data_IF_782028863901
#
_entry.id   IF_782028863901
#
_cell.length_a   1.000
_cell.length_b   1.000
_cell.length_c   1.000
_cell.angle_alpha   90.00
_cell.angle_beta   90.00
_cell.angle_gamma   90.00
#
_symmetry.space_group_name_H-M   'P 1'
#
loop_
_entity.id
_entity.type
_entity.pdbx_description
1 polymer ?
#
# COMPACT_ATOMS: atom_id res chain seq x y z
N UNK A 1 8.21 17.39 -31.17
CA UNK A 1 9.04 16.87 -30.79
C UNK A 1 10.42 16.19 -31.74
N UNK A 2 10.15 15.72 -32.74
CA UNK A 2 11.17 15.19 -34.06
C UNK A 2 11.95 16.23 -34.48
N UNK A 3 11.28 17.88 -34.30
CA UNK A 3 12.14 18.76 -34.54
C UNK A 3 13.37 19.19 -33.75
N UNK A 4 13.63 18.26 -32.17
CA UNK A 4 14.90 18.59 -31.75
C UNK A 4 15.87 18.22 -32.30
N UNK A 5 15.44 17.13 -33.58
CA UNK A 5 16.99 16.40 -33.94
C UNK A 5 17.67 17.38 -34.67
N UNK A 6 17.40 18.84 -35.29
CA UNK A 6 17.87 19.69 -35.85
C UNK A 6 18.98 20.81 -34.98
N UNK A 7 18.14 20.79 -33.50
CA UNK A 7 18.98 21.63 -33.11
C UNK A 7 20.18 20.67 -32.10
N UNK A 8 20.11 19.47 -32.63
CA UNK A 8 21.21 18.38 -32.15
C UNK A 8 22.38 18.39 -33.00
N UNK A 9 22.13 18.95 -34.24
CA UNK A 9 23.40 18.95 -34.86
C UNK A 9 23.83 20.11 -35.35
N UNK A 10 25.28 20.58 -34.56
CA UNK A 10 26.01 21.60 -34.94
C UNK A 10 26.77 21.17 -36.24
N UNK A 11 26.77 22.55 -36.83
CA UNK A 11 27.16 22.43 -38.24
C UNK A 11 28.94 22.14 -38.82
N UNK A 12 29.26 22.63 -37.35
CA UNK A 12 30.82 21.97 -36.88
C UNK A 12 31.52 21.26 -36.34
N UNK A 13 30.58 20.49 -35.37
CA UNK A 13 30.85 19.36 -34.83
C UNK A 13 30.77 18.08 -35.59
N UNK A 14 31.73 17.26 -35.50
CA UNK A 14 31.32 15.31 -36.03
C UNK A 14 32.40 14.90 -34.87
N UNK A 15 31.65 14.07 -34.36
CA UNK A 15 29.88 13.06 -34.75
C UNK A 15 29.19 14.68 -34.12
N UNK A 16 28.00 14.84 -34.56
CA UNK A 16 27.12 15.64 -33.80
C UNK A 16 26.56 15.19 -32.39
N UNK A 17 26.66 15.84 -31.43
CA UNK A 17 26.18 15.54 -30.04
C UNK A 17 25.06 16.59 -29.34
N UNK A 18 23.88 15.21 -29.23
CA UNK A 18 22.94 16.30 -28.92
C UNK A 18 22.92 15.70 -26.74
N UNK A 19 22.67 17.10 -26.28
CA UNK A 19 22.18 17.06 -25.01
C UNK A 19 20.95 15.96 -24.77
N UNK A 20 21.03 14.96 -23.59
CA UNK A 20 20.04 14.07 -23.69
C UNK A 20 18.54 14.73 -23.46
N UNK A 21 17.86 14.25 -23.71
CA UNK A 21 16.17 14.95 -23.57
C UNK A 21 16.29 15.03 -22.32
N UNK A 22 15.07 15.67 -21.85
CA UNK A 22 14.45 15.87 -20.40
C UNK A 22 14.19 14.50 -19.75
N UNK A 23 14.08 14.13 -18.55
CA UNK A 23 13.90 13.05 -18.66
C UNK A 23 11.70 12.93 -18.38
N UNK A 24 10.68 12.09 -19.10
CA UNK A 24 9.89 12.44 -19.32
C UNK A 24 9.18 12.38 -17.54
N UNK A 25 8.54 13.19 -17.22
CA UNK A 25 8.03 12.91 -15.64
C UNK A 25 6.79 11.90 -15.46
N UNK A 26 6.74 11.25 -14.46
CA UNK A 26 6.34 9.88 -14.29
C UNK A 26 5.92 9.65 -12.62
N UNK A 27 6.31 10.90 -12.15
CA UNK A 27 5.91 10.87 -10.77
C UNK A 27 4.15 11.56 -10.20
N UNK A 28 4.00 11.22 -8.97
CA UNK A 28 2.78 12.16 -8.41
C UNK A 28 2.99 12.90 -7.28
N UNK A 29 2.40 13.94 -6.98
CA UNK A 29 2.88 14.50 -5.86
C UNK A 29 2.39 13.41 -4.50
N UNK A 30 3.21 13.40 -3.57
CA UNK A 30 2.55 12.35 -2.33
C UNK A 30 2.21 13.64 -1.09
N UNK A 31 1.02 13.46 -0.57
CA UNK A 31 0.94 14.16 0.22
C UNK A 31 0.50 13.17 1.26
N UNK A 32 0.92 12.38 1.61
CA UNK A 32 0.19 11.23 2.17
C UNK A 32 1.74 11.28 3.29
N UNK A 33 0.75 10.64 4.58
CA UNK A 33 2.27 9.69 5.03
C UNK A 33 2.47 8.86 4.59
N UNK A 34 3.82 8.02 5.64
CA UNK A 34 4.43 6.97 5.10
C UNK A 34 3.67 5.58 5.81
N UNK A 35 2.76 5.59 6.94
CA UNK A 35 2.01 4.95 7.52
C UNK A 35 0.58 4.93 7.46
N UNK A 36 0.19 3.78 7.61
CA UNK A 36 -1.62 3.56 8.06
C UNK A 36 -1.56 3.11 8.80
N UNK A 37 -2.18 3.66 9.86
CA UNK A 37 -2.73 3.39 11.56
C UNK A 37 -3.86 2.55 11.00
N UNK A 38 -4.59 1.53 11.45
CA UNK A 38 -5.47 0.87 11.48
C UNK A 38 -6.10 0.53 12.50
N UNK A 39 -7.05 1.35 12.93
CA UNK A 39 -7.48 1.04 14.71
C UNK A 39 -8.96 1.33 14.48
N UNK A 40 -9.72 -0.10 13.93
CA UNK A 40 -10.98 -0.65 13.84
C UNK A 40 -11.47 -0.28 15.07
N UNK A 41 -10.92 -0.56 16.41
CA UNK A 41 -11.87 -0.64 18.04
C UNK A 41 -11.20 -1.59 18.74
N UNK A 42 -12.16 -2.12 19.56
CA UNK A 42 -12.09 -3.35 20.22
C UNK A 42 -12.59 -4.45 19.60
N UNK A 43 -11.93 -5.70 20.37
CA UNK A 43 -12.16 -6.76 19.52
C UNK A 43 -12.99 -7.64 20.63
N UNK A 44 -13.96 -8.01 20.34
CA UNK A 44 -15.26 -8.95 21.52
C UNK A 44 -15.01 -10.02 20.96
N UNK A 45 -14.43 -11.08 22.05
CA UNK A 45 -14.37 -12.73 21.60
C UNK A 45 -15.40 -13.45 20.77
N UNK A 46 -16.98 -13.12 21.76
CA UNK A 46 -17.78 -13.61 20.91
C UNK A 46 -18.09 -13.63 19.20
N UNK A 47 -17.51 -12.52 19.07
CA UNK A 47 -17.82 -12.16 17.37
C UNK A 47 -17.37 -13.08 16.65
N UNK A 48 -15.90 -13.65 16.80
CA UNK A 48 -15.22 -14.45 16.47
C UNK A 48 -14.77 -15.78 17.00
N UNK A 49 -16.26 -16.87 16.96
CA UNK A 49 -15.94 -18.11 17.04
C UNK A 49 -15.26 -19.04 16.75
N UNK A 50 -14.96 -19.08 15.35
CA UNK A 50 -13.98 -19.57 15.07
C UNK A 50 -13.01 -19.21 14.42
N UNK A 51 -11.40 -19.69 14.47
CA UNK A 51 -10.09 -19.52 13.24
C UNK A 51 -10.58 -19.28 12.02
N UNK A 52 -9.72 -17.55 11.47
CA UNK A 52 -9.84 -17.22 10.40
C UNK A 52 -11.85 -16.78 10.14
N UNK A 53 -12.31 -15.96 11.30
CA UNK A 53 -13.72 -15.31 11.30
C UNK A 53 -12.74 -13.86 11.20
N UNK A 54 -13.69 -12.89 10.38
CA UNK A 54 -13.56 -12.02 10.37
C UNK A 54 -14.69 -11.27 10.62
N UNK A 55 -14.42 -9.72 11.30
CA UNK A 55 -15.30 -8.71 11.46
C UNK A 55 -15.92 -7.85 10.45
N UNK A 56 -16.28 -6.94 10.29
CA UNK A 56 -17.35 -6.21 9.14
C UNK A 56 -15.81 -4.94 8.97
N UNK A 57 -15.99 -5.62 7.47
CA UNK A 57 -14.81 -4.77 7.04
C UNK A 57 -15.30 -2.88 6.45
N UNK A 58 -14.32 -2.17 6.71
CA UNK A 58 -14.37 -1.05 6.71
C UNK A 58 -13.11 -0.28 5.48
N UNK A 59 -14.24 0.58 4.50
CA UNK A 59 -13.07 0.86 3.58
C UNK A 59 -12.49 2.77 3.75
N UNK A 60 -11.62 2.53 3.11
CA UNK A 60 -10.91 3.87 3.34
C UNK A 60 -10.09 3.13 1.68
N UNK A 61 -9.23 4.99 1.13
CA UNK A 61 -8.31 4.82 0.12
C UNK A 61 -7.35 5.58 0.46
N UNK A 62 -6.29 4.99 -0.34
CA UNK A 62 -4.81 5.64 -0.22
C UNK A 62 -5.25 6.18 -1.55
N UNK A 63 -4.56 8.03 -1.64
CA UNK A 63 -4.81 8.64 -3.30
C UNK A 63 -3.42 9.68 -3.33
N UNK A 64 -3.27 9.68 -4.60
CA UNK A 64 -1.75 10.69 -5.19
C UNK A 64 -2.76 11.78 -5.75
N UNK A 65 -1.97 12.70 -6.01
CA UNK A 65 -2.50 14.15 -6.78
C UNK A 65 -1.90 14.41 -7.74
N UNK A 66 -1.79 15.35 -8.69
CA UNK A 66 -1.03 16.37 -9.81
C UNK A 66 -0.28 14.74 -10.17
N UNK A 67 -0.74 14.00 -10.87
CA UNK A 67 -0.51 13.17 -11.41
C UNK A 67 0.66 13.42 -12.81
N UNK A 68 1.41 12.82 -13.26
CA UNK A 68 2.25 13.15 -14.22
C UNK A 68 1.28 12.26 -15.66
N UNK A 69 1.33 12.64 -16.90
CA UNK A 69 0.47 11.52 -17.84
C UNK A 69 0.27 10.51 -18.12
N UNK A 70 2.14 10.37 -17.80
CA UNK A 70 2.68 8.98 -18.04
C UNK A 70 2.86 8.54 -16.96
N UNK A 71 2.49 9.01 -15.43
CA UNK A 71 2.62 8.68 -14.67
C UNK A 71 2.18 7.06 -13.87
N UNK A 72 2.53 5.65 -13.30
CA UNK A 72 1.62 4.32 -13.14
C UNK A 72 2.29 4.76 -11.85
N UNK A 73 1.54 5.13 -10.83
CA UNK A 73 2.34 4.58 -9.58
C UNK A 73 1.93 3.26 -8.54
N UNK A 74 2.67 3.04 -8.07
CA UNK A 74 2.84 1.11 -7.56
C UNK A 74 2.96 1.95 -5.62
N UNK A 75 2.52 0.97 -5.08
CA UNK A 75 2.64 0.96 -3.72
C UNK A 75 2.79 -0.11 -3.36
N UNK A 76 3.42 -0.42 -2.40
CA UNK A 76 4.18 -1.35 -1.35
C UNK A 76 4.15 -1.03 -0.17
N UNK A 77 3.40 -2.38 0.83
CA UNK A 77 3.40 -2.17 2.46
C UNK A 77 4.43 -3.30 3.41
N UNK A 78 4.45 -2.60 4.43
CA UNK A 78 5.62 -3.86 5.02
C UNK A 78 4.33 -3.85 6.76
N UNK A 79 4.52 -4.75 7.16
CA UNK A 79 4.14 -4.67 8.66
C UNK A 79 4.69 -3.88 9.50
N UNK A 80 4.27 -3.12 10.19
CA UNK A 80 5.07 -2.30 10.95
C UNK A 80 5.53 -2.96 12.45
N UNK A 81 4.51 -3.79 12.94
CA UNK A 81 4.60 -4.57 14.24
C UNK A 81 5.13 -6.00 13.97
N UNK A 82 5.65 -6.49 12.89
CA UNK A 82 6.49 -7.69 12.47
C UNK A 82 6.36 -8.79 14.11
N UNK A 83 5.48 -9.82 14.07
CA UNK A 83 5.30 -10.89 15.02
C UNK A 83 6.11 -12.06 14.45
N UNK A 84 7.35 -12.20 15.07
CA UNK A 84 7.89 -13.64 14.65
C UNK A 84 7.09 -14.78 14.96
N UNK A 85 5.82 -14.97 15.06
CA UNK A 85 5.06 -15.85 14.88
C UNK A 85 3.83 -15.70 14.23
N UNK A 86 4.01 -14.98 13.42
CA UNK A 86 2.70 -14.86 12.35
C UNK A 86 3.73 -14.52 11.28
N UNK A 87 3.24 -15.94 10.09
CA UNK A 87 3.51 -16.40 9.18
C UNK A 87 3.61 -15.78 7.78
N UNK A 88 1.62 -15.45 8.01
CA UNK A 88 0.92 -15.47 6.24
C UNK A 88 1.49 -14.01 6.33
N UNK A 89 1.92 -13.31 4.86
CA UNK A 89 1.97 -12.31 4.50
C UNK A 89 0.95 -11.28 4.13
N UNK A 90 -0.27 -11.32 4.38
CA UNK A 90 -1.51 -11.18 3.99
C UNK A 90 -2.04 -10.35 5.59
N UNK A 91 -1.69 -11.24 6.56
CA UNK A 91 -2.43 -10.90 8.23
C UNK A 91 -1.34 -9.71 8.76
N UNK A 92 -1.69 -8.27 8.92
CA UNK A 92 -0.84 -7.55 9.52
C UNK A 92 -1.01 -7.83 11.00
N UNK A 93 0.13 -7.56 11.64
CA UNK A 93 0.07 -7.93 12.90
C UNK A 93 -0.40 -6.61 13.56
N UNK A 94 -0.64 -6.81 15.00
CA UNK A 94 -1.21 -6.11 16.31
C UNK A 94 -0.16 -5.64 17.03
N UNK A 95 -0.51 -4.54 17.46
CA UNK A 95 0.88 -3.56 18.28
C UNK A 95 0.30 -4.62 19.74
N UNK A 96 1.52 -5.20 20.39
CA UNK A 96 1.57 -5.66 21.42
C UNK A 96 0.88 -4.80 22.82
N UNK A 97 0.29 -5.26 23.40
CA UNK A 97 -0.37 -4.92 24.78
C UNK A 97 -1.64 -4.99 24.93
N UNK A 98 -2.43 -4.95 23.36
CA UNK A 98 -3.59 -4.76 23.28
C UNK A 98 -4.54 -6.80 23.25
N UNK A 99 -5.34 -6.29 22.26
CA UNK A 99 -5.79 -7.77 21.92
C UNK A 99 -4.47 -8.80 21.83
N UNK A 100 -4.87 -10.31 21.95
CA UNK A 100 -4.27 -11.13 21.31
C UNK A 100 -4.68 -11.97 20.56
N UNK A 101 -4.16 -12.37 19.40
CA UNK A 101 -4.74 -14.26 18.70
C UNK A 101 -5.43 -13.52 17.67
N UNK A 102 -5.41 -12.10 17.41
CA UNK A 102 -5.98 -11.34 16.13
C UNK A 102 -5.06 -10.76 15.30
N UNK A 103 -5.29 -10.15 14.32
CA UNK A 103 -4.59 -9.65 12.87
C UNK A 103 -5.69 -8.87 12.58
N UNK A 104 -5.06 -8.25 11.41
CA UNK A 104 -5.88 -7.37 10.26
C UNK A 104 -5.70 -7.77 8.69
N UNK A 105 -6.36 -8.14 7.85
CA UNK A 105 -6.31 -8.79 6.55
C UNK A 105 -6.67 -7.01 5.46
N UNK A 106 -6.57 -6.65 5.25
CA UNK A 106 -6.55 -5.59 4.04
C UNK A 106 -6.36 -6.15 3.02
N UNK A 107 -7.96 -5.95 1.87
CA UNK A 107 -8.56 -6.16 0.81
C UNK A 107 -8.11 -5.22 0.18
N UNK A 108 -7.45 -5.48 -1.06
CA UNK A 108 -7.40 -4.56 -2.24
C UNK A 108 -8.68 -4.40 -2.91
N UNK A 109 -9.71 -3.49 -3.12
CA UNK A 109 -10.70 -3.09 -3.75
C UNK A 109 -10.77 -3.32 -5.14
N UNK A 110 -9.47 -2.90 -6.09
CA UNK A 110 -9.53 -3.18 -7.37
C UNK A 110 -9.62 -4.69 -7.82
N UNK A 111 -9.44 -5.64 -7.33
CA UNK A 111 -9.31 -6.94 -7.13
C UNK A 111 -9.92 -8.01 -6.27
N UNK A 112 -10.30 -7.10 -5.17
CA UNK A 112 -10.98 -8.51 -3.99
C UNK A 112 -9.64 -9.17 -3.61
N UNK A 113 -8.40 -9.25 -3.54
CA UNK A 113 -7.39 -9.84 -3.14
C UNK A 113 -6.74 -8.76 -1.74
N UNK A 114 -6.59 -10.29 -1.13
CA UNK A 114 -5.30 -9.63 0.19
C UNK A 114 -4.26 -9.34 -0.13
N UNK A 115 -3.96 -7.72 0.55
CA UNK A 115 -2.50 -6.85 0.57
C UNK A 115 -1.76 -7.47 1.09
N UNK A 116 -0.38 -8.41 0.76
CA UNK A 116 0.63 -8.77 1.72
C UNK A 116 1.45 -7.46 1.59
N UNK A 117 1.91 -7.47 3.17
CA UNK A 117 2.52 -6.53 3.55
C UNK A 117 4.10 -7.35 3.71
N UNK A 118 4.80 -7.77 2.64
CA UNK A 118 6.05 -7.85 2.11
C UNK A 118 6.69 -7.34 1.43
N UNK A 119 5.86 -5.83 1.04
CA UNK A 119 6.79 -5.27 -0.05
C UNK A 119 6.81 -5.41 -1.39
N UNK A 120 5.59 -6.40 -1.67
CA UNK A 120 5.09 -6.64 -2.80
C UNK A 120 4.79 -5.51 -3.79
N UNK A 121 4.80 -4.73 -4.85
CA UNK A 121 4.02 -3.66 -5.27
C UNK A 121 2.80 -4.13 -5.81
N UNK A 122 1.89 -3.32 -5.68
CA UNK A 122 0.29 -2.90 -5.87
C UNK A 122 0.23 -1.98 -7.16
N UNK A 123 -0.45 -1.42 -8.26
CA UNK A 123 -0.60 -1.09 -9.28
C UNK A 123 -1.64 -0.06 -8.28
N UNK A 124 -1.49 1.48 -8.79
CA UNK A 124 -2.84 2.31 -8.21
C UNK A 124 -3.84 2.28 -9.50
N UNK A 125 -5.07 2.95 -9.07
CA UNK A 125 -5.89 3.18 -10.39
C UNK A 125 -5.76 4.46 -10.78
N UNK A 126 -5.70 4.75 -11.84
CA UNK A 126 -5.31 6.19 -12.32
C UNK A 126 -6.97 6.83 -12.69
N UNK A 127 -7.05 7.90 -12.54
CA UNK A 127 -8.34 8.56 -12.65
C UNK A 127 -8.17 10.15 -12.93
N UNK A 128 -7.92 10.61 -14.13
CA UNK A 128 -7.49 11.78 -14.57
C UNK A 128 -6.03 12.18 -14.12
N UNK A 129 -5.49 13.32 -13.27
CA UNK A 129 -4.49 13.51 -13.01
C UNK A 129 -4.33 12.86 -11.54
N UNK A 130 -4.82 12.01 -10.93
CA UNK A 130 -5.11 11.50 -9.62
C UNK A 130 -4.77 10.27 -9.80
N UNK A 131 -4.18 9.42 -8.59
CA UNK A 131 -4.02 7.49 -8.40
C UNK A 131 -4.86 7.68 -6.98
N UNK A 132 -5.79 6.19 -7.48
CA UNK A 132 -5.96 5.97 -6.01
C UNK A 132 -5.92 4.77 -5.89
N UNK A 133 -6.06 4.24 -4.73
CA UNK A 133 -6.07 2.50 -4.03
C UNK A 133 -6.79 2.61 -2.88
N UNK A 134 -8.34 1.68 -3.24
CA UNK A 134 -9.33 1.83 -2.71
C UNK A 134 -8.62 0.08 -1.79
N UNK A 135 -9.20 0.49 -0.66
CA UNK A 135 -8.65 -0.71 0.38
C UNK A 135 -10.28 -1.12 1.07
N UNK A 136 -9.75 -2.29 2.12
CA UNK A 136 -11.04 -2.67 3.31
C UNK A 136 -10.24 -3.03 4.43
N UNK A 137 -10.09 -2.93 5.34
CA UNK A 137 -10.02 -3.56 6.69
C UNK A 137 -10.63 -4.05 7.00
N UNK A 138 -10.46 -5.13 8.16
CA UNK A 138 -11.47 -6.15 9.10
C UNK A 138 -10.04 -6.52 9.84
N UNK A 139 -10.73 -7.18 11.10
CA UNK A 139 -10.13 -7.92 11.80
C UNK A 139 -10.48 -9.62 11.48
N UNK A 140 -9.40 -10.26 11.91
CA UNK A 140 -9.14 -11.75 11.83
C UNK A 140 -8.90 -12.33 12.75
N UNK A 141 -9.31 -13.69 13.46
CA UNK A 141 -8.84 -14.32 14.23
C UNK A 141 -8.26 -15.09 13.92
N UNK A 142 -6.73 -15.60 14.25
CA UNK A 142 -5.79 -16.40 14.28
C UNK A 142 -5.48 -17.25 15.06
N UNK A 143 -5.57 -16.46 16.47
CA UNK A 143 -4.66 -17.97 17.72
C UNK A 143 -6.25 -18.76 17.84
N UNK A 144 -6.01 -20.12 18.63
CA UNK A 144 -6.61 -20.91 19.22
C UNK A 144 -6.95 -20.05 20.00
N UNK A 145 -8.34 -21.14 20.81
CA UNK A 145 -9.24 -20.55 21.87
C UNK A 145 -8.26 -20.09 23.41
N UNK A 146 -7.19 -20.57 23.70
CA UNK A 146 -6.34 -20.15 24.87
C UNK A 146 -5.42 -19.17 24.80
N UNK A 147 -5.21 -18.70 23.53
CA UNK A 147 -4.21 -17.65 23.05
C UNK A 147 -5.07 -16.44 22.62
N UNK A 148 -6.51 -16.20 23.05
CA UNK A 148 -7.44 -15.11 22.65
C UNK A 148 -7.25 -14.18 23.73
N UNK A 149 -7.44 -12.78 23.51
CA UNK A 149 -7.60 -11.97 24.30
C UNK A 149 -8.20 -10.74 23.94
N UNK A 150 -9.19 -10.31 24.73
CA UNK A 150 -10.29 -8.91 24.29
C UNK A 150 -9.06 -7.86 24.38
N UNK A 151 -10.08 -7.11 23.56
CA UNK A 151 -8.96 -5.49 23.88
C UNK A 151 -8.65 -4.81 22.69
N UNK A 152 -7.69 -3.30 22.92
CA UNK A 152 -7.74 -2.93 21.68
C UNK A 152 -7.05 -3.47 21.01
N UNK A 153 -7.31 -3.31 19.74
CA UNK A 153 -6.69 -3.75 18.40
C UNK A 153 -5.86 -2.55 17.32
N UNK A 154 -4.75 -2.29 17.84
CA UNK A 154 -4.15 -1.72 16.20
C UNK A 154 -3.12 -2.11 15.59
N UNK A 155 -3.16 -1.90 14.86
CA UNK A 155 -2.27 -2.17 13.36
C UNK A 155 -1.65 -1.29 12.80
N UNK A 156 -0.52 -0.86 12.22
CA UNK A 156 0.12 -0.08 11.19
C UNK A 156 0.92 -0.69 10.13
N UNK A 157 0.80 -0.55 9.21
CA UNK A 157 1.55 -0.39 7.91
C UNK A 157 2.23 0.27 7.34
N UNK A 158 3.57 0.34 6.80
CA UNK A 158 4.06 0.85 6.35
C UNK A 158 4.36 1.15 4.80
N UNK A 159 4.24 1.97 4.00
CA UNK A 159 4.20 1.96 2.38
C UNK A 159 4.81 3.48 1.72
N UNK A 160 5.29 2.63 0.42
CA UNK A 160 6.11 3.31 -0.30
C UNK A 160 5.56 3.17 -1.69
N UNK A 161 5.68 4.53 -2.00
CA UNK A 161 5.39 4.51 -3.74
C UNK A 161 6.58 4.77 -4.52
N UNK A 162 6.02 3.80 -5.70
CA UNK A 162 7.40 4.13 -6.69
C UNK A 162 6.78 4.16 -7.97
N UNK A 163 7.37 5.30 -8.51
CA UNK A 163 6.75 5.37 -10.13
C UNK A 163 7.73 5.09 -11.12
N UNK A 164 7.20 3.38 -11.61
CA UNK A 164 8.40 3.13 -12.73
C UNK A 164 8.18 3.95 -14.35
#
# INVERSE_FOLDING_TARGET
QGVVMTDCLPKTAWPPTCPPPPPIPKKCKVEVGREINVKLGSVALKNFPRVNDTSTERSFDISLSECAALAKPEIAFRDKYVSAQQADPTILSLKSGGAAGFGIVVKNGLDQQRIRFDGTPYPMRRVGDSADLPLSAAYIRIGAEGELKAGVADGAAEFTFTFP
#
